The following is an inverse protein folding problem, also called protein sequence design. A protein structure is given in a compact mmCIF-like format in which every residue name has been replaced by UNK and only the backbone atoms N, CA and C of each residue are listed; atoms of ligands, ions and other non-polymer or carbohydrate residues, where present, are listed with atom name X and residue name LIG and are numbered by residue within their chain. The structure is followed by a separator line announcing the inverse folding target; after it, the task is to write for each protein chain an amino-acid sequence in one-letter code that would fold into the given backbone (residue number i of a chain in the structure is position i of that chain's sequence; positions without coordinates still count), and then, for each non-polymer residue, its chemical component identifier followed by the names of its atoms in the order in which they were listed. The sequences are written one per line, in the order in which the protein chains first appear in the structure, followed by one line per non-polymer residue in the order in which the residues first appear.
data_IF_517780577360
#
_entry.id   IF_517780577360
#
_cell.length_a   1.000
_cell.length_b   1.000
_cell.length_c   1.000
_cell.angle_alpha   90.00
_cell.angle_beta   90.00
_cell.angle_gamma   90.00
#
_symmetry.space_group_name_H-M   'P 1'
#
loop_
_entity.id
_entity.type
_entity.pdbx_description
1 polymer ?
#
# COMPACT_ATOMS: atom_id res chain seq x y z
N UNK A 1 16.78 -8.50 42.87
CA UNK A 1 17.59 -7.61 41.46
C UNK A 1 16.78 -7.18 40.30
N UNK A 2 16.08 -6.52 40.16
CA UNK A 2 15.16 -6.25 39.34
C UNK A 2 14.96 -6.10 38.11
N UNK A 3 14.63 -6.87 36.69
CA UNK A 3 14.55 -6.32 35.29
C UNK A 3 14.57 -4.76 35.00
N UNK A 4 15.83 -4.84 34.25
CA UNK A 4 15.35 -3.52 33.01
C UNK A 4 15.09 -3.98 31.75
N UNK A 5 14.07 -3.72 31.21
CA UNK A 5 13.46 -3.88 29.78
C UNK A 5 13.99 -2.94 29.51
N UNK A 6 13.83 -2.89 28.33
CA UNK A 6 14.72 -1.31 27.57
C UNK A 6 13.71 -1.69 26.72
N UNK A 7 12.43 -0.57 26.74
CA UNK A 7 11.79 0.18 26.12
C UNK A 7 12.35 1.28 25.14
N UNK A 8 12.51 0.45 23.92
CA UNK A 8 12.73 0.58 22.61
C UNK A 8 11.26 1.82 22.53
N UNK A 9 11.41 3.08 22.12
CA UNK A 9 10.03 4.05 21.47
C UNK A 9 10.11 3.14 20.71
N UNK A 10 8.78 3.13 20.31
CA UNK A 10 8.40 2.94 18.56
C UNK A 10 8.76 4.31 18.17
N UNK A 11 9.80 3.55 16.90
CA UNK A 11 10.23 4.74 15.93
C UNK A 11 8.82 5.31 15.31
N UNK A 12 8.66 6.28 15.20
CA UNK A 12 6.89 6.85 14.03
C UNK A 12 7.57 6.04 12.97
N UNK A 13 6.36 5.27 12.43
CA UNK A 13 6.51 4.70 11.26
C UNK A 13 6.24 5.48 10.05
N UNK A 14 7.15 5.10 9.05
CA UNK A 14 6.40 6.20 7.75
C UNK A 14 4.99 5.79 7.05
N UNK A 15 4.16 6.55 6.94
CA UNK A 15 2.96 6.18 6.61
C UNK A 15 2.68 6.12 4.97
N UNK A 16 1.94 5.41 4.18
CA UNK A 16 1.87 4.94 2.91
C UNK A 16 0.72 5.38 2.45
N UNK A 17 0.87 6.21 1.20
CA UNK A 17 -0.39 6.94 0.21
C UNK A 17 -0.27 6.24 -0.91
N UNK A 18 -1.23 6.12 -1.99
CA UNK A 18 -1.22 5.47 -3.02
C UNK A 18 -2.22 6.35 -3.64
N UNK A 19 -1.76 7.50 -5.17
CA UNK A 19 -2.71 7.76 -5.86
C UNK A 19 -2.94 7.00 -6.99
N UNK A 20 -4.35 6.60 -7.12
CA UNK A 20 -5.14 5.33 -8.29
C UNK A 20 -5.93 6.33 -9.43
N UNK A 21 -5.57 6.34 -10.24
CA UNK A 21 -6.50 7.11 -11.40
C UNK A 21 -7.10 5.99 -12.10
N UNK A 22 -7.97 6.30 -12.52
CA UNK A 22 -8.94 5.20 -13.15
C UNK A 22 -9.99 6.09 -14.05
N UNK A 23 -10.43 6.08 -15.40
CA UNK A 23 -11.07 7.12 -16.02
C UNK A 23 -10.82 8.44 -15.82
N UNK A 24 -9.94 8.62 -15.82
CA UNK A 24 -9.37 10.07 -15.42
C UNK A 24 -9.54 10.70 -13.95
N UNK A 25 -10.35 10.00 -12.92
CA UNK A 25 -10.45 10.57 -11.13
C UNK A 25 -9.79 9.61 -10.55
N UNK A 26 -8.76 10.54 -10.23
CA UNK A 26 -7.92 10.00 -9.18
C UNK A 26 -8.35 10.04 -7.57
N UNK A 27 -8.25 8.80 -6.89
CA UNK A 27 -8.06 8.45 -5.69
C UNK A 27 -7.34 8.52 -4.79
N UNK A 28 -7.23 9.20 -3.76
CA UNK A 28 -6.16 9.41 -2.64
C UNK A 28 -6.23 8.44 -1.94
N UNK A 29 -5.24 7.57 -1.56
CA UNK A 29 -5.68 6.45 -0.73
C UNK A 29 -4.64 6.13 0.50
N UNK A 30 -4.79 6.55 1.57
CA UNK A 30 -4.14 6.73 2.90
C UNK A 30 -3.90 5.28 3.89
N UNK A 31 -3.23 4.71 3.89
CA UNK A 31 -2.42 3.43 4.48
C UNK A 31 -1.94 3.80 5.72
N UNK A 32 -1.87 3.02 6.96
CA UNK A 32 -1.54 3.14 8.17
C UNK A 32 -0.71 1.85 8.43
N UNK A 33 0.51 1.96 9.17
CA UNK A 33 1.14 0.76 9.06
C UNK A 33 -0.05 0.10 10.38
N UNK A 34 -0.32 -1.52 10.04
CA UNK A 34 -1.05 -2.13 10.78
C UNK A 34 0.02 -3.75 10.94
N UNK A 35 -0.79 -4.32 12.42
CA UNK A 35 -0.23 -5.39 12.49
C UNK A 35 -0.96 -6.73 12.48
N UNK A 36 -2.33 -6.20 11.76
CA UNK A 36 -3.60 -7.13 10.97
C UNK A 36 -3.04 -6.93 9.92
N UNK A 37 -2.84 -7.57 8.98
CA UNK A 37 -2.86 -7.66 7.95
C UNK A 37 -3.52 -8.12 6.88
N UNK A 38 -4.40 -8.83 7.21
CA UNK A 38 -5.76 -10.04 7.15
C UNK A 38 -7.18 -9.03 6.77
N UNK A 39 -6.99 -8.06 7.68
CA UNK A 39 -8.20 -7.41 7.97
C UNK A 39 -8.57 -6.32 7.31
N UNK A 40 -7.61 -6.00 6.87
CA UNK A 40 -7.32 -4.54 5.72
C UNK A 40 -8.34 -4.74 4.32
N UNK A 41 -9.04 -3.88 4.56
CA UNK A 41 -10.59 -4.08 2.97
C UNK A 41 -9.98 -3.77 1.69
N UNK A 42 -10.13 -3.78 0.62
CA UNK A 42 -10.16 -3.10 -0.82
C UNK A 42 -10.91 -2.40 -0.94
N UNK A 43 -10.62 -1.10 -1.08
CA UNK A 43 -10.79 -0.13 -1.95
C UNK A 43 -11.39 0.02 -3.25
N UNK A 44 -13.23 -0.21 -3.71
CA UNK A 44 -13.43 0.18 -5.00
C UNK A 44 -12.75 0.96 -5.56
N UNK A 45 -12.81 0.80 -6.83
CA UNK A 45 -12.34 2.20 -7.92
C UNK A 45 -13.79 1.72 -9.07
N UNK A 46 -14.50 2.70 -9.06
CA UNK A 46 -15.45 2.67 -9.32
C UNK A 46 -16.10 1.19 -9.87
N UNK A 47 -16.15 0.37 -9.08
CA UNK A 47 -16.73 -0.50 -8.95
C UNK A 47 -15.98 -1.72 -10.42
N UNK A 48 -15.25 -1.59 -10.81
CA UNK A 48 -14.29 -2.00 -12.02
C UNK A 48 -12.72 -2.42 -11.66
N UNK A 49 -12.27 -2.14 -10.44
CA UNK A 49 -11.19 -2.31 -9.64
C UNK A 49 -11.06 -2.29 -8.70
N UNK A 50 -10.34 -3.21 -7.66
CA UNK A 50 -10.28 -3.12 -6.75
C UNK A 50 -8.92 -2.84 -5.93
N UNK A 51 -8.70 -2.04 -4.86
CA UNK A 51 -7.24 -1.62 -4.58
C UNK A 51 -7.09 -1.78 -3.44
N UNK A 52 -5.88 -2.71 -2.64
CA UNK A 52 -5.64 -3.17 -1.68
C UNK A 52 -4.42 -2.83 -1.19
N UNK A 53 -3.95 -2.08 -0.56
CA UNK A 53 -2.22 -1.75 -0.01
C UNK A 53 -2.38 -1.95 1.47
N UNK A 54 -1.56 -2.70 2.15
CA UNK A 54 -1.40 -3.33 3.61
C UNK A 54 0.25 -3.23 3.69
N UNK A 55 0.81 -2.20 4.93
CA UNK A 55 1.75 -1.58 5.24
C UNK A 55 1.95 -2.69 6.58
N UNK A 56 2.99 -3.28 6.66
CA UNK A 56 3.63 -3.90 7.87
C UNK A 56 4.76 -3.54 8.01
N UNK A 57 4.54 -2.90 9.39
CA UNK A 57 5.98 -2.01 9.98
C UNK A 57 7.13 -2.79 10.62
N UNK A 58 8.21 -2.44 10.40
CA UNK A 58 9.49 -2.95 10.55
C UNK A 58 9.43 -3.79 11.90
N UNK A 59 8.64 -3.12 13.31
CA UNK A 59 8.89 -4.54 14.11
C UNK A 59 7.80 -5.29 14.08
N UNK A 60 7.24 -5.66 13.01
CA UNK A 60 6.81 -6.86 13.16
C UNK A 60 7.62 -8.26 12.58
N UNK A 61 7.08 -9.39 12.37
CA UNK A 61 7.77 -10.54 12.27
C UNK A 61 8.24 -10.75 10.54
N UNK A 62 7.34 -10.03 10.06
CA UNK A 62 7.13 -9.96 8.35
C UNK A 62 6.64 -8.94 8.04
N UNK A 63 8.01 -7.69 8.18
CA UNK A 63 7.76 -6.20 7.27
C UNK A 63 7.74 -6.32 6.02
N UNK A 64 6.63 -5.56 5.31
CA UNK A 64 6.39 -5.21 3.95
C UNK A 64 5.51 -4.06 4.25
N UNK A 65 5.69 -4.25 2.44
CA UNK A 65 4.58 -3.31 1.85
C UNK A 65 3.96 -4.02 0.85
N UNK A 66 2.63 -4.38 0.98
CA UNK A 66 2.14 -5.16 -0.04
C UNK A 66 0.99 -4.65 -1.00
N UNK A 67 0.92 -4.43 -2.25
CA UNK A 67 -0.36 -3.70 -3.08
C UNK A 67 -0.64 -5.09 -3.59
N UNK A 68 -1.79 -4.81 -4.25
CA UNK A 68 -2.48 -5.79 -4.78
C UNK A 68 -4.14 -5.07 -5.56
N UNK A 69 -3.72 -5.50 -6.71
CA UNK A 69 -4.92 -4.89 -7.71
C UNK A 69 -5.84 -6.04 -8.34
N UNK A 70 -7.38 -5.86 -8.09
CA UNK A 70 -8.25 -6.93 -8.27
C UNK A 70 -8.70 -5.91 -10.04
N UNK A 71 -9.66 -6.64 -10.46
CA UNK A 71 -10.47 -6.29 -11.58
C UNK A 71 -12.03 -6.98 -10.71
N UNK A 72 -13.11 -6.29 -11.61
CA UNK A 72 -14.13 -7.05 -11.39
C UNK A 72 -14.53 -7.97 -11.91
N UNK A 73 -14.97 -9.57 -11.35
CA UNK A 73 -15.08 -10.87 -12.06
C UNK A 73 -16.76 -11.35 -12.07
N UNK A 74 -17.43 -11.85 -12.33
CA UNK A 74 -18.75 -12.58 -12.45
C UNK A 74 -19.13 -12.93 -11.13
N UNK A 75 -18.11 -13.45 -10.17
CA UNK A 75 -18.60 -14.14 -8.97
C UNK A 75 -17.61 -13.03 -8.14
N UNK A 76 -16.42 -13.25 -8.14
CA UNK A 76 -15.55 -12.38 -7.20
C UNK A 76 -15.05 -11.28 -7.71
N UNK A 77 -13.71 -10.69 -7.11
CA UNK A 77 -12.48 -9.84 -7.83
C UNK A 77 -11.70 -10.77 -8.35
N UNK A 78 -11.00 -10.12 -9.64
CA UNK A 78 -9.78 -11.11 -9.85
C UNK A 78 -8.48 -10.82 -9.70
N UNK A 79 -7.63 -11.13 -9.37
CA UNK A 79 -6.59 -10.52 -8.55
C UNK A 79 -5.47 -10.26 -10.10
N UNK A 80 -5.46 -9.20 -10.44
CA UNK A 80 -4.72 -9.03 -11.87
C UNK A 80 -3.06 -8.68 -11.56
N UNK A 81 -2.67 -8.15 -10.07
CA UNK A 81 -1.28 -8.15 -9.74
C UNK A 81 -1.35 -8.08 -7.79
N UNK A 82 -0.45 -8.35 -7.93
CA UNK A 82 0.31 -8.46 -6.37
C UNK A 82 1.53 -8.13 -6.49
N UNK A 83 2.47 -7.47 -5.92
CA UNK A 83 3.63 -6.81 -5.56
C UNK A 83 4.30 -6.77 -3.76
N UNK A 84 5.13 -7.21 -3.61
CA UNK A 84 5.68 -7.00 -2.46
C UNK A 84 6.80 -6.67 -2.10
N UNK A 85 6.87 -5.46 -1.26
CA UNK A 85 8.14 -4.62 -1.30
C UNK A 85 8.66 -5.00 0.58
N UNK A 86 10.15 -5.21 0.42
CA UNK A 86 10.25 -5.50 1.91
C UNK A 86 11.28 -4.44 1.88
N UNK A 87 11.88 -4.15 3.42
CA UNK A 87 12.61 -3.04 3.74
C UNK A 87 14.09 -3.92 3.14
N UNK A 88 15.21 -3.30 3.17
CA UNK A 88 15.18 -1.44 3.50
C UNK A 88 14.17 -0.43 2.77
N UNK A 89 13.12 0.34 2.49
CA UNK A 89 12.69 1.25 1.53
C UNK A 89 13.65 2.58 1.31
N UNK A 90 13.09 3.15 0.29
CA UNK A 90 13.97 4.27 -0.21
C UNK A 90 13.60 5.38 1.02
N UNK A 91 14.32 6.21 1.42
CA UNK A 91 14.29 7.22 2.81
C UNK A 91 13.72 8.42 1.67
N UNK A 92 12.68 9.19 2.49
CA UNK A 92 12.24 10.28 2.48
C UNK A 92 12.65 11.24 2.94
N UNK A 93 14.24 11.86 2.28
CA UNK A 93 14.84 13.01 2.55
C UNK A 93 14.38 13.88 2.70
N UNK A 94 13.32 14.36 2.00
CA UNK A 94 12.80 15.84 1.75
C UNK A 94 11.22 15.97 1.54
N UNK A 95 10.47 14.65 1.42
CA UNK A 95 9.25 14.58 1.02
C UNK A 95 8.64 13.29 1.07
N UNK A 96 7.72 13.10 0.22
CA UNK A 96 7.49 11.71 0.02
C UNK A 96 8.69 10.72 -1.20
N UNK A 97 8.71 9.24 -0.67
CA UNK A 97 9.21 8.96 -1.12
C UNK A 97 8.84 7.44 -2.01
N UNK A 98 8.91 7.69 -3.29
CA UNK A 98 8.45 6.80 -4.24
C UNK A 98 8.90 5.67 -3.97
N UNK A 99 7.92 4.58 -4.10
CA UNK A 99 8.90 3.02 -4.23
C UNK A 99 8.79 2.35 -4.96
N UNK A 100 7.99 2.54 -6.24
CA UNK A 100 7.44 1.49 -7.77
C UNK A 100 8.13 2.53 -8.89
N UNK A 101 7.36 3.41 -8.56
CA UNK A 101 7.46 4.92 -9.73
C UNK A 101 5.77 4.16 -10.32
N UNK A 102 5.32 5.12 -11.46
CA UNK A 102 3.52 4.95 -11.66
C UNK A 102 3.60 3.35 -12.30
N UNK A 103 2.77 3.17 -12.31
CA UNK A 103 2.19 1.40 -12.54
C UNK A 103 0.99 1.79 -13.29
N UNK A 104 0.89 0.81 -14.64
CA UNK A 104 0.22 0.89 -14.91
C UNK A 104 -0.61 -0.50 -15.32
N UNK A 105 -1.74 -0.96 -15.69
CA UNK A 105 -2.86 -2.19 -15.30
C UNK A 105 -3.60 -2.07 -16.08
N UNK A 106 -3.36 -3.17 -17.36
CA UNK A 106 -4.59 -3.13 -17.90
C UNK A 106 -5.48 -4.31 -18.61
N UNK A 107 -6.71 -4.18 -18.17
CA UNK A 107 -7.39 -5.18 -17.56
C UNK A 107 -9.08 -5.37 -18.15
N UNK A 108 -9.71 -6.61 -18.34
CA UNK A 108 -11.01 -6.28 -18.21
C UNK A 108 -11.23 -5.72 -19.64
N UNK A 109 -13.03 -5.81 -19.90
CA UNK A 109 -13.15 -5.60 -20.86
C UNK A 109 -12.66 -4.12 -21.66
N UNK A 110 -12.36 -3.74 -23.09
CA UNK A 110 -12.30 -2.32 -23.48
C UNK A 110 -10.89 -2.17 -22.98
N UNK A 111 -10.05 -3.10 -22.62
CA UNK A 111 -8.67 -2.81 -22.08
C UNK A 111 -8.94 -1.30 -20.86
N UNK A 112 -9.87 -1.74 -20.53
CA UNK A 112 -9.70 -0.50 -19.26
C UNK A 112 -8.65 -0.54 -18.28
N UNK A 113 -7.69 0.61 -18.01
CA UNK A 113 -6.50 1.29 -18.01
C UNK A 113 -6.47 1.79 -16.27
N UNK A 114 -5.83 0.78 -15.35
CA UNK A 114 -6.08 1.81 -14.11
C UNK A 114 -4.83 1.78 -13.86
N UNK A 115 -4.25 3.05 -13.35
CA UNK A 115 -2.59 3.33 -12.60
C UNK A 115 -2.39 3.60 -11.42
N UNK A 116 -1.39 3.55 -10.93
CA UNK A 116 -1.54 3.57 -9.59
C UNK A 116 -0.11 4.26 -9.26
N UNK A 117 0.33 4.82 -8.23
CA UNK A 117 1.49 5.27 -7.87
C UNK A 117 1.53 5.70 -6.28
N UNK A 118 2.31 4.80 -5.53
CA UNK A 118 2.91 4.68 -4.42
C UNK A 118 4.05 5.08 -3.20
N UNK A 119 3.69 5.98 -2.66
CA UNK A 119 5.05 6.95 -1.67
C UNK A 119 4.68 6.62 -0.49
N UNK A 120 5.80 6.87 -0.33
CA UNK A 120 5.94 6.68 1.91
C UNK A 120 6.35 7.95 2.45
N UNK A 121 5.33 8.44 3.13
CA UNK A 121 5.79 10.08 3.83
C UNK A 121 7.16 9.98 5.05
N UNK A 122 7.56 10.86 5.02
CA UNK A 122 7.70 10.59 6.39
C UNK A 122 7.20 10.75 7.66
N UNK A 123 7.71 9.76 8.36
CA UNK A 123 6.88 9.46 9.83
C UNK A 123 6.66 11.08 10.25
N UNK A 124 5.31 11.97 10.71
CA UNK A 124 5.36 12.48 11.41
C UNK A 124 6.28 12.55 13.10
N UNK A 125 6.61 13.95 13.46
CA UNK A 125 7.49 13.87 14.83
C UNK A 125 6.18 13.59 16.04
#
# INVERSE_FOLDING_TARGET
MGAGLAQGNPSPEPSLTCQVTYAGKTTPISVTPTSDPYGVASVSIDDRFFFKAVHVPAGQREPRIAIYVYREGPQQPILIQHVQLRPPYPKAEQGAADLLGEQHLHAGKLERELIYRCSLLPATP
#
